data_IF_880036067308
#
_entry.id   IF_880036067308
#
_cell.length_a   1.000
_cell.length_b   1.000
_cell.length_c   1.000
_cell.angle_alpha   90.00
_cell.angle_beta   90.00
_cell.angle_gamma   90.00
#
_symmetry.space_group_name_H-M   'P 1'
#
loop_
_entity.id
_entity.type
_entity.pdbx_description
1 polymer ?
#
# COMPACT_ATOMS: atom_id res chain seq x y z
N UNK A 1 32.54 19.95 58.52
CA UNK A 1 31.49 19.22 57.19
C UNK A 1 31.33 20.33 56.03
N UNK A 2 32.15 19.83 54.90
CA UNK A 2 31.92 20.71 54.07
C UNK A 2 31.05 19.73 52.96
N UNK A 3 29.93 20.45 52.64
CA UNK A 3 29.10 19.78 51.35
C UNK A 3 29.53 19.92 50.13
N UNK A 4 30.38 18.73 49.43
CA UNK A 4 30.37 18.70 48.20
C UNK A 4 29.36 18.44 47.42
N UNK A 5 28.47 19.79 46.52
CA UNK A 5 27.82 19.67 45.25
C UNK A 5 28.55 19.20 43.90
N UNK A 6 27.92 17.92 43.21
CA UNK A 6 28.27 17.27 42.41
C UNK A 6 26.99 18.29 41.49
N UNK A 7 27.50 19.09 40.23
CA UNK A 7 26.68 19.52 39.35
C UNK A 7 27.17 18.18 38.25
N UNK A 8 25.72 17.65 37.83
CA UNK A 8 25.64 17.33 36.86
C UNK A 8 25.57 17.88 35.17
N UNK A 9 26.34 18.27 34.93
CA UNK A 9 26.31 18.39 33.36
C UNK A 9 25.63 17.45 32.78
N UNK A 10 24.11 17.52 32.35
CA UNK A 10 23.69 17.01 31.30
C UNK A 10 24.34 17.49 29.87
N UNK A 11 24.72 17.08 29.03
CA UNK A 11 24.40 17.40 27.88
C UNK A 11 23.65 17.23 26.79
N UNK A 12 22.92 18.04 26.94
CA UNK A 12 21.96 17.97 25.37
C UNK A 12 22.01 17.41 24.52
N UNK A 13 22.64 16.70 23.41
CA UNK A 13 22.97 16.03 22.18
C UNK A 13 21.92 16.63 21.24
N UNK A 14 21.95 18.07 20.63
CA UNK A 14 21.34 18.33 19.72
C UNK A 14 21.12 17.21 18.53
N UNK A 15 20.42 16.74 18.26
CA UNK A 15 20.48 15.82 16.98
C UNK A 15 19.67 16.31 15.77
N UNK A 16 20.54 17.12 15.30
CA UNK A 16 20.24 18.14 13.77
C UNK A 16 19.68 16.95 12.89
N UNK A 17 18.93 16.40 12.76
CA UNK A 17 18.06 15.94 11.70
C UNK A 17 18.03 16.28 10.33
N UNK A 18 18.90 15.97 9.48
CA UNK A 18 19.26 16.20 7.88
C UNK A 18 17.78 15.95 8.05
N UNK A 19 16.91 16.90 7.58
CA UNK A 19 15.48 16.95 6.73
C UNK A 19 16.27 16.52 5.73
N UNK A 20 15.27 16.12 4.69
CA UNK A 20 15.52 15.32 3.39
C UNK A 20 15.57 17.03 2.30
N UNK A 21 16.44 17.12 1.61
CA UNK A 21 16.44 18.18 0.60
C UNK A 21 14.74 18.35 -0.04
N UNK A 22 14.43 19.40 -0.47
CA UNK A 22 12.74 19.45 -0.82
C UNK A 22 13.04 18.83 -1.99
N UNK A 23 11.82 18.20 -2.71
CA UNK A 23 11.97 17.99 -4.05
C UNK A 23 12.48 19.07 -4.99
N UNK A 24 13.00 18.34 -6.11
CA UNK A 24 12.93 19.59 -7.08
C UNK A 24 11.63 20.35 -7.81
N UNK A 25 11.91 21.31 -8.40
CA UNK A 25 10.75 21.97 -8.63
C UNK A 25 10.14 21.17 -10.10
N UNK A 26 8.86 21.00 -9.89
CA UNK A 26 8.36 20.82 -11.16
C UNK A 26 8.18 18.78 -10.84
N UNK A 27 8.85 18.55 -9.22
CA UNK A 27 8.68 16.81 -9.19
C UNK A 27 7.13 16.27 -9.22
N UNK A 28 6.90 15.41 -9.67
CA UNK A 28 5.70 14.59 -9.64
C UNK A 28 5.65 14.23 -8.29
N UNK A 29 4.13 14.22 -7.74
CA UNK A 29 3.74 13.82 -6.46
C UNK A 29 3.27 11.95 -6.43
N UNK A 30 4.02 11.58 -5.54
CA UNK A 30 3.40 10.20 -5.18
C UNK A 30 2.65 10.58 -3.63
N UNK A 31 1.41 9.80 -3.69
CA UNK A 31 0.94 9.47 -2.51
C UNK A 31 1.01 8.10 -2.03
N UNK A 32 1.55 7.80 -0.72
CA UNK A 32 1.47 6.47 -0.37
C UNK A 32 0.00 6.29 0.60
N UNK A 33 -0.29 4.88 0.52
CA UNK A 33 -1.47 4.29 1.27
C UNK A 33 -1.05 3.08 1.61
N UNK A 34 -1.12 2.83 3.25
CA UNK A 34 -0.75 2.08 3.78
C UNK A 34 -1.85 0.75 3.88
N UNK A 35 -1.84 -0.11 4.44
CA UNK A 35 -2.63 -1.31 4.72
C UNK A 35 -3.47 -1.64 6.08
N UNK A 36 -4.33 -2.78 5.80
CA UNK A 36 -5.32 -2.73 7.27
C UNK A 36 -4.16 -3.48 8.26
N UNK A 37 -4.49 -2.64 9.87
CA UNK A 37 -3.55 -2.89 10.90
C UNK A 37 -2.55 -2.40 10.59
N UNK A 38 -2.02 -1.31 9.79
CA UNK A 38 -0.47 -0.20 9.53
C UNK A 38 -0.75 0.88 9.82
N UNK A 39 0.44 1.72 9.76
CA UNK A 39 0.44 3.11 10.23
C UNK A 39 1.11 3.35 8.60
N UNK A 40 1.12 4.51 8.45
CA UNK A 40 2.14 5.60 7.64
C UNK A 40 3.74 5.47 7.44
N UNK A 41 3.63 4.59 8.98
CA UNK A 41 5.31 4.25 9.18
C UNK A 41 5.40 2.66 8.41
N UNK A 42 4.49 1.95 8.04
CA UNK A 42 4.89 0.68 7.18
C UNK A 42 4.81 1.44 6.17
N UNK A 43 5.35 2.32 5.41
CA UNK A 43 5.22 2.78 4.05
C UNK A 43 6.66 3.90 3.92
N UNK A 44 7.58 3.78 4.90
CA UNK A 44 7.98 5.17 5.15
C UNK A 44 9.34 4.42 4.29
N UNK A 45 10.20 3.63 4.25
CA UNK A 45 11.32 3.09 4.00
C UNK A 45 11.12 3.25 2.06
N UNK A 46 9.53 2.75 1.57
CA UNK A 46 9.16 2.91 0.15
C UNK A 46 9.54 4.87 -0.50
N UNK A 47 8.39 5.44 0.55
CA UNK A 47 8.75 6.93 0.91
C UNK A 47 10.08 7.06 0.82
N UNK A 48 11.13 7.34 1.45
CA UNK A 48 12.25 7.36 1.35
C UNK A 48 13.12 7.54 -0.12
N UNK A 49 12.89 5.44 -0.45
CA UNK A 49 13.61 5.47 -1.69
C UNK A 49 12.76 6.44 -3.15
N UNK A 50 11.66 6.13 -3.01
CA UNK A 50 11.01 7.49 -3.85
C UNK A 50 11.16 8.81 -4.07
N UNK A 51 11.51 9.10 -2.82
CA UNK A 51 12.15 10.67 -2.60
C UNK A 51 13.66 10.43 -3.05
N UNK A 52 14.48 9.72 -3.45
CA UNK A 52 15.87 9.42 -3.85
C UNK A 52 15.50 9.18 -5.07
N UNK A 53 14.49 9.24 -5.79
CA UNK A 53 14.40 8.73 -7.16
C UNK A 53 13.84 9.78 -7.41
N UNK A 54 13.42 11.33 -6.98
CA UNK A 54 13.01 12.95 -7.74
C UNK A 54 11.65 12.98 -7.31
N UNK A 55 10.74 11.76 -6.76
CA UNK A 55 8.94 12.04 -6.51
C UNK A 55 9.25 12.96 -5.34
N UNK A 56 8.08 13.84 -5.26
CA UNK A 56 7.52 14.30 -3.70
C UNK A 56 6.87 13.53 -3.71
N UNK A 57 6.86 12.91 -2.12
CA UNK A 57 6.58 12.16 -1.31
C UNK A 57 5.08 12.54 -0.58
N UNK A 58 4.05 12.38 -0.49
CA UNK A 58 2.92 12.46 0.47
C UNK A 58 2.25 11.19 1.05
N UNK A 59 2.74 10.65 2.50
CA UNK A 59 2.60 9.33 2.99
C UNK A 59 1.26 9.62 3.85
N UNK A 60 0.42 9.43 3.52
CA UNK A 60 -1.02 9.26 4.81
C UNK A 60 -1.24 7.89 5.08
N UNK A 61 -1.77 8.48 6.47
CA UNK A 61 -2.03 8.18 7.63
C UNK A 61 -3.77 8.08 7.69
N UNK A 62 -3.98 6.73 8.06
CA UNK A 62 -5.63 6.57 8.21
C UNK A 62 -5.99 5.77 9.29
N UNK A 63 -6.90 5.45 10.27
CA UNK A 63 -7.42 5.08 11.26
C UNK A 63 -8.46 3.18 10.57
N UNK A 64 -7.35 2.50 10.04
CA UNK A 64 -7.29 1.18 8.85
C UNK A 64 -8.61 0.46 9.78
N UNK A 65 -8.04 0.24 10.98
CA UNK A 65 -8.87 -0.72 12.00
C UNK A 65 -10.36 0.15 12.52
N UNK A 66 -10.59 1.22 12.68
CA UNK A 66 -11.47 1.62 13.32
C UNK A 66 -12.53 2.42 12.53
N UNK A 67 -12.19 3.26 11.17
CA UNK A 67 -12.93 3.73 10.57
C UNK A 67 -13.66 2.79 9.06
N UNK A 68 -14.57 3.24 8.92
CA UNK A 68 -15.43 2.20 7.62
C UNK A 68 -14.69 2.94 6.57
N UNK A 69 -14.82 2.07 5.14
CA UNK A 69 -14.28 2.69 4.14
C UNK A 69 -14.64 4.13 3.60
N UNK A 70 -16.02 4.09 3.68
CA UNK A 70 -16.11 5.60 3.02
C UNK A 70 -16.02 6.60 3.61
N UNK A 71 -15.04 6.75 5.47
CA UNK A 71 -14.95 7.74 6.07
C UNK A 71 -13.31 7.32 5.95
N UNK A 72 -12.72 6.57 5.57
CA UNK A 72 -11.31 6.75 5.16
C UNK A 72 -11.10 7.09 3.42
N UNK A 73 -12.14 6.71 2.58
CA UNK A 73 -11.91 7.67 1.62
C UNK A 73 -12.20 9.25 2.23
N UNK A 74 -13.20 9.30 2.49
CA UNK A 74 -13.15 11.42 2.75
C UNK A 74 -11.90 11.64 3.48
N UNK A 75 -11.31 11.31 4.29
CA UNK A 75 -10.26 11.50 4.88
C UNK A 75 -8.63 11.61 3.91
N UNK A 76 -9.01 10.17 3.21
CA UNK A 76 -7.56 10.56 1.87
C UNK A 76 -8.15 11.95 0.97
N UNK A 77 -9.37 12.24 0.49
CA UNK A 77 -9.74 12.89 -0.35
C UNK A 77 -9.33 14.64 0.07
N UNK A 78 -9.70 14.50 1.65
CA UNK A 78 -9.60 16.30 2.45
C UNK A 78 -7.63 16.43 2.60
N UNK A 79 -7.38 14.84 2.81
CA UNK A 79 -5.98 15.19 3.13
C UNK A 79 -5.44 15.61 1.52
N UNK A 80 -5.38 14.84 0.51
CA UNK A 80 -5.27 15.62 -1.28
C UNK A 80 -5.40 16.66 -1.33
N UNK A 81 -6.85 17.12 -1.04
CA UNK A 81 -6.85 18.78 -1.21
C UNK A 81 -6.15 19.54 -0.27
N UNK A 82 -5.70 19.09 0.53
CA UNK A 82 -4.90 19.77 1.87
C UNK A 82 -3.67 20.44 0.99
N UNK A 83 -2.78 19.01 0.82
CA UNK A 83 -1.66 18.91 0.33
C UNK A 83 -1.18 18.94 -1.33
N UNK A 84 -2.10 19.16 -2.21
CA UNK A 84 -1.45 19.09 -3.48
C UNK A 84 -2.70 19.09 -4.42
N UNK A 85 -1.67 20.70 -5.42
CA UNK A 85 -2.98 21.18 -6.12
C UNK A 85 -3.34 20.95 -7.37
N UNK A 86 -4.37 21.27 -8.43
CA UNK A 86 -5.28 20.74 -8.86
C UNK A 86 -4.13 20.41 -10.09
N UNK A 87 -2.65 20.79 -10.36
CA UNK A 87 -1.95 21.03 -11.65
C UNK A 87 -1.22 20.16 -11.28
N UNK A 88 -0.44 19.52 -9.70
CA UNK A 88 -0.03 18.25 -9.72
C UNK A 88 -0.41 16.99 -10.04
N UNK A 89 0.79 16.15 -10.88
CA UNK A 89 0.48 14.97 -11.44
C UNK A 89 0.60 13.76 -9.81
N UNK A 90 -0.52 13.15 -9.97
CA UNK A 90 -0.76 12.39 -8.61
C UNK A 90 -0.69 10.90 -8.73
N UNK A 91 0.63 10.47 -8.45
CA UNK A 91 0.67 8.93 -8.54
C UNK A 91 0.04 8.27 -7.17
N UNK A 92 -0.09 7.17 -7.22
CA UNK A 92 -0.45 6.61 -5.93
C UNK A 92 0.44 5.26 -6.07
N UNK A 93 1.10 4.74 -4.81
CA UNK A 93 0.88 3.25 -4.54
C UNK A 93 0.74 3.27 -3.47
N UNK A 94 -0.16 1.84 -3.39
CA UNK A 94 -0.27 1.91 -1.99
C UNK A 94 0.18 0.01 -1.31
N UNK A 95 -0.20 -0.22 -0.14
CA UNK A 95 0.05 -1.66 -0.07
C UNK A 95 -1.66 -2.66 0.50
N UNK A 96 -1.75 -3.15 0.15
CA UNK A 96 -2.94 -4.32 0.75
C UNK A 96 -4.35 -3.85 0.14
N UNK A 97 -5.27 -3.55 1.61
CA UNK A 97 -6.44 -2.37 1.74
C UNK A 97 -6.13 -0.76 1.38
N UNK A 98 -4.88 -0.74 1.03
CA UNK A 98 -5.07 1.16 0.46
C UNK A 98 -5.42 1.15 -0.70
N UNK A 99 -4.82 -0.58 -1.51
CA UNK A 99 -5.34 -0.48 -2.89
C UNK A 99 -6.71 -0.29 -3.03
N UNK A 100 -7.62 -0.88 -2.38
CA UNK A 100 -9.04 -0.88 -2.27
C UNK A 100 -9.39 0.58 -2.33
N UNK A 101 -8.65 1.61 -1.15
CA UNK A 101 -9.30 2.64 -0.65
C UNK A 101 -9.01 3.96 -1.93
N UNK A 102 -7.87 3.50 -2.62
CA UNK A 102 -7.21 4.31 -3.78
C UNK A 102 -8.23 4.02 -5.25
N UNK A 103 -8.44 2.87 -5.04
CA UNK A 103 -9.55 2.25 -6.29
C UNK A 103 -10.96 2.95 -6.00
N UNK A 104 -11.43 3.08 -4.49
CA UNK A 104 -12.88 3.28 -4.32
C UNK A 104 -12.71 5.03 -4.32
N UNK A 105 -11.76 5.42 -4.53
CA UNK A 105 -11.82 7.09 -4.20
C UNK A 105 -11.48 7.59 -5.86
N UNK A 106 -10.86 6.72 -6.55
CA UNK A 106 -10.69 6.86 -7.94
C UNK A 106 -12.19 6.71 -8.69
N UNK A 107 -12.72 5.41 -7.91
CA UNK A 107 -14.43 5.82 -8.70
C UNK A 107 -15.12 6.96 -8.24
N UNK A 108 -15.27 7.46 -7.32
CA UNK A 108 -16.13 8.45 -6.42
C UNK A 108 -15.72 9.51 -7.24
N UNK A 109 -14.29 9.70 -7.29
CA UNK A 109 -13.94 11.62 -7.32
C UNK A 109 -12.89 11.04 -8.60
N UNK A 110 -13.23 10.76 -9.73
CA UNK A 110 -12.44 10.84 -11.00
C UNK A 110 -12.07 12.47 -11.60
N UNK A 111 -10.98 12.53 -10.88
CA UNK A 111 -9.94 13.91 -11.55
C UNK A 111 -9.35 13.51 -12.54
N UNK A 112 -9.09 14.62 -13.28
CA UNK A 112 -8.53 15.17 -14.35
C UNK A 112 -6.43 14.48 -14.55
N UNK A 113 -6.79 13.81 -13.20
CA UNK A 113 -4.98 13.69 -12.78
C UNK A 113 -4.39 12.58 -12.88
N UNK A 114 -3.59 12.89 -14.51
CA UNK A 114 -3.17 11.36 -15.07
C UNK A 114 -2.11 10.87 -14.46
N UNK A 115 -1.92 10.61 -13.15
CA UNK A 115 -1.08 9.78 -12.60
C UNK A 115 -1.10 8.35 -12.80
N UNK A 116 -0.05 7.90 -12.26
CA UNK A 116 -0.19 6.04 -12.44
C UNK A 116 -0.31 5.81 -10.64
N UNK A 117 -1.17 4.22 -10.92
CA UNK A 117 -1.39 3.82 -9.66
C UNK A 117 -0.50 2.70 -9.57
N UNK A 118 0.07 2.06 -8.49
CA UNK A 118 1.21 0.73 -8.20
C UNK A 118 0.51 0.46 -6.80
N UNK A 119 -0.29 -0.78 -7.03
CA UNK A 119 -0.89 -1.93 -6.06
C UNK A 119 0.33 -2.40 -5.46
N UNK A 120 0.94 -2.91 -4.29
CA UNK A 120 1.41 -3.99 -3.77
C UNK A 120 0.47 -4.86 -2.83
N UNK A 121 0.52 -6.11 -3.37
CA UNK A 121 -0.28 -7.38 -3.27
C UNK A 121 -1.98 -6.98 -2.79
N UNK A 122 -2.79 -6.31 -3.51
CA UNK A 122 -3.89 -5.44 -2.82
C UNK A 122 -5.01 -6.82 -2.81
N UNK A 123 -5.74 -7.19 -1.94
CA UNK A 123 -6.91 -7.94 -2.22
C UNK A 123 -7.80 -7.29 -3.22
N UNK A 124 -7.68 -7.28 -4.25
CA UNK A 124 -8.36 -7.15 -5.53
C UNK A 124 -9.89 -8.05 -5.93
N UNK A 125 -9.91 -8.78 -5.49
CA UNK A 125 -10.80 -9.89 -5.47
C UNK A 125 -11.09 -10.46 -4.02
N UNK A 126 -10.89 -9.65 -3.00
CA UNK A 126 -10.85 -9.54 -1.55
C UNK A 126 -9.95 -11.37 -1.14
N UNK A 127 -10.29 -11.00 0.22
CA UNK A 127 -8.55 -12.78 0.73
C UNK A 127 -9.73 -13.67 1.19
N UNK A 128 -9.47 -14.42 1.09
CA UNK A 128 -10.06 -16.25 2.19
C UNK A 128 -9.84 -15.89 3.54
N UNK A 129 -8.45 -15.50 3.61
CA UNK A 129 -7.84 -15.06 5.22
C UNK A 129 -9.09 -14.36 6.40
N UNK A 130 -9.81 -13.06 5.78
CA UNK A 130 -11.01 -12.59 5.61
C UNK A 130 -12.01 -13.06 6.10
N UNK A 131 -12.67 -14.35 5.27
CA UNK A 131 -13.89 -15.15 5.11
C UNK A 131 -13.85 -16.31 6.25
N UNK A 132 -12.19 -16.97 6.44
CA UNK A 132 -11.94 -17.99 7.59
C UNK A 132 -12.30 -17.33 8.93
N UNK A 133 -12.12 -15.96 9.33
CA UNK A 133 -12.56 -15.28 10.86
C UNK A 133 -13.59 -14.35 10.15
N UNK A 134 -14.75 -14.17 9.51
CA UNK A 134 -15.64 -13.50 9.36
C UNK A 134 -16.98 -13.40 10.49
N UNK A 135 -16.48 -15.11 10.68
CA UNK A 135 -17.76 -15.63 12.52
C UNK A 135 -17.23 -14.83 13.49
N UNK A 136 -16.07 -14.57 13.43
CA UNK A 136 -14.97 -14.61 14.68
C UNK A 136 -15.21 -13.11 15.43
N UNK A 137 -16.06 -12.78 16.71
CA UNK A 137 -16.16 -11.49 17.04
C UNK A 137 -15.21 -10.61 17.54
N UNK A 138 -14.23 -11.33 18.08
CA UNK A 138 -12.83 -11.00 18.27
C UNK A 138 -11.59 -10.37 17.31
N UNK A 139 -11.96 -11.19 16.08
CA UNK A 139 -11.46 -10.89 14.87
C UNK A 139 -12.05 -9.91 13.76
N UNK A 140 -13.25 -9.89 14.24
CA UNK A 140 -14.48 -8.44 13.33
C UNK A 140 -13.81 -6.94 14.34
N UNK A 141 -13.63 -7.23 14.98
CA UNK A 141 -13.27 -6.63 16.28
C UNK A 141 -11.22 -5.84 15.70
N UNK A 142 -10.45 -6.76 15.33
CA UNK A 142 -9.48 -6.38 15.20
C UNK A 142 -9.25 -5.98 13.87
N UNK A 143 -9.62 -6.50 12.51
CA UNK A 143 -10.35 -6.07 11.17
C UNK A 143 -10.86 -4.82 11.40
N UNK A 144 -11.68 -4.81 11.74
CA UNK A 144 -12.84 -3.40 11.84
C UNK A 144 -13.38 -3.39 10.86
N UNK A 145 -14.46 -2.24 10.25
CA UNK A 145 -15.39 -1.79 9.66
C UNK A 145 -15.21 -2.12 8.55
N UNK A 146 -13.75 -1.02 7.89
CA UNK A 146 -13.06 -1.68 6.97
C UNK A 146 -12.79 -2.55 6.13
N UNK A 147 -12.12 -3.28 7.25
CA UNK A 147 -11.13 -4.83 6.83
C UNK A 147 -12.11 -6.02 6.66
N UNK A 148 -13.54 -5.88 7.33
CA UNK A 148 -14.74 -7.26 7.47
C UNK A 148 -15.46 -6.91 6.06
N UNK A 149 -14.96 -5.55 5.19
CA UNK A 149 -15.38 -5.50 3.61
C UNK A 149 -14.55 -6.17 2.80
N UNK A 150 -13.25 -7.20 3.11
CA UNK A 150 -12.56 -7.23 2.05
C UNK A 150 -12.66 -9.20 2.03
N UNK A 151 -13.74 -9.71 1.89
CA UNK A 151 -14.13 -10.60 1.94
C UNK A 151 -14.34 -10.96 0.37
N UNK A 152 -13.81 -12.73 0.01
CA UNK A 152 -14.16 -12.80 -1.49
C UNK A 152 -15.86 -12.95 -2.27
N UNK A 153 -16.70 -12.68 -1.26
CA UNK A 153 -17.84 -12.55 -1.83
C UNK A 153 -18.08 -11.97 -2.93
N UNK A 154 -19.12 -12.09 -3.54
CA UNK A 154 -19.87 -10.79 -5.27
C UNK A 154 -20.24 -9.20 -4.57
N UNK A 155 -20.41 -9.46 -2.99
CA UNK A 155 -21.13 -7.77 -2.52
C UNK A 155 -20.01 -7.46 -1.79
N UNK A 156 -18.46 -7.89 -2.06
CA UNK A 156 -17.40 -7.42 -0.66
C UNK A 156 -17.00 -6.40 -1.36
N UNK A 157 -16.82 -5.31 -0.80
CA UNK A 157 -16.06 -4.24 -1.55
C UNK A 157 -14.88 -4.00 -2.56
N UNK A 158 -13.71 -5.34 -2.81
CA UNK A 158 -12.99 -5.14 -3.72
C UNK A 158 -13.97 -5.67 -5.25
N UNK A 159 -14.78 -6.54 -5.02
CA UNK A 159 -15.75 -7.26 -5.92
C UNK A 159 -16.49 -6.21 -6.69
N UNK A 160 -16.94 -5.21 -6.09
CA UNK A 160 -18.03 -4.26 -6.51
C UNK A 160 -17.26 -2.99 -7.00
N UNK A 161 -15.55 -2.81 -7.62
CA UNK A 161 -15.20 -2.11 -7.87
C UNK A 161 -14.84 -1.91 -9.13
N UNK A 162 -15.38 -3.01 -9.66
CA UNK A 162 -15.19 -3.18 -11.60
C UNK A 162 -13.73 -2.86 -11.93
N UNK A 163 -13.23 -2.71 -13.14
CA UNK A 163 -12.31 -2.53 -13.87
C UNK A 163 -11.82 -1.20 -13.48
N UNK A 164 -10.11 -1.18 -13.70
CA UNK A 164 -9.45 -0.15 -13.31
C UNK A 164 -9.64 1.55 -14.70
N UNK A 165 -10.01 2.32 -14.51
CA UNK A 165 -10.21 3.19 -15.63
C UNK A 165 -8.82 4.14 -15.60
N UNK A 166 -7.67 3.77 -15.15
CA UNK A 166 -6.43 4.31 -14.61
C UNK A 166 -5.56 3.78 -15.18
N UNK A 167 -4.14 3.96 -15.14
CA UNK A 167 -3.02 3.49 -15.26
C UNK A 167 -2.61 2.83 -14.46
N UNK A 168 -2.78 1.19 -14.51
CA UNK A 168 -2.35 0.24 -13.18
C UNK A 168 -1.38 -0.86 -13.31
N UNK A 169 -0.23 -0.86 -12.02
CA UNK A 169 0.28 -1.96 -11.91
C UNK A 169 0.36 -2.31 -10.93
N UNK A 170 0.29 -3.65 -10.73
CA UNK A 170 0.22 -4.27 -9.68
C UNK A 170 1.51 -5.38 -9.36
N UNK A 171 1.94 -5.22 -8.42
CA UNK A 171 3.09 -6.04 -7.90
C UNK A 171 2.56 -7.21 -6.44
N UNK A 172 2.31 -8.16 -6.85
CA UNK A 172 2.20 -9.52 -5.30
C UNK A 172 3.36 -9.92 -5.27
N UNK A 173 3.16 -10.52 -4.34
CA UNK A 173 3.81 -11.84 -3.43
C UNK A 173 3.98 -12.82 -3.54
N UNK A 174 4.93 -13.94 -3.72
CA UNK A 174 4.05 -15.49 -3.78
C UNK A 174 5.20 -16.29 -3.10
N UNK A 175 5.52 -15.55 -1.66
CA UNK A 175 6.05 -16.29 -0.59
C UNK A 175 5.30 -15.69 0.60
N UNK A 176 5.09 -16.87 1.78
CA UNK A 176 4.55 -16.95 3.06
C UNK A 176 5.44 -17.19 4.00
N UNK A 177 5.39 -17.01 5.62
CA UNK A 177 5.74 -16.64 6.02
C UNK A 177 4.71 -17.44 7.05
N UNK A 178 3.67 -17.22 7.04
CA UNK A 178 2.45 -17.62 7.95
C UNK A 178 1.94 -18.83 7.38
N UNK A 179 2.19 -20.05 7.00
CA UNK A 179 1.82 -21.43 6.91
C UNK A 179 0.17 -21.76 7.33
N UNK A 180 -0.32 -20.92 8.20
CA UNK A 180 -1.71 -21.06 8.69
C UNK A 180 -2.59 -20.61 7.78
N UNK A 181 -2.33 -18.82 7.41
CA UNK A 181 -3.24 -18.46 6.35
C UNK A 181 -2.78 -19.14 4.96
N UNK A 182 -1.94 -19.59 5.23
CA UNK A 182 -1.49 -20.13 3.15
C UNK A 182 -2.05 -21.37 3.23
N UNK A 183 -2.25 -21.97 4.08
CA UNK A 183 -3.75 -23.18 4.39
C UNK A 183 -4.70 -22.82 3.60
N UNK A 184 -5.44 -21.98 4.22
CA UNK A 184 -6.51 -21.39 3.49
C UNK A 184 -6.75 -20.58 2.50
N UNK A 185 -5.48 -20.05 1.80
CA UNK A 185 -5.46 -19.71 0.71
C UNK A 185 -5.31 -20.71 -0.39
N UNK A 186 -6.31 -20.68 -1.46
CA UNK A 186 -5.51 -21.23 -2.88
C UNK A 186 -5.22 -21.16 -3.98
N UNK A 187 -3.75 -22.12 -4.39
CA UNK A 187 -2.90 -21.67 -4.66
C UNK A 187 -1.52 -20.83 -4.30
N UNK A 188 -0.27 -19.83 -5.06
CA UNK A 188 0.64 -19.23 -4.35
C UNK A 188 -0.41 -18.14 -3.64
N UNK A 189 0.66 -17.60 -2.68
CA UNK A 189 0.17 -16.74 -1.94
C UNK A 189 1.48 -16.00 -0.96
N UNK A 190 1.15 -14.77 -0.55
CA UNK A 190 2.19 -13.84 0.16
C UNK A 190 1.81 -13.95 1.62
N UNK A 191 0.98 -14.56 2.18
CA UNK A 191 0.21 -14.93 3.34
C UNK A 191 -0.69 -14.31 3.79
N UNK A 192 -1.30 -13.72 2.47
CA UNK A 192 -2.79 -13.01 3.32
C UNK A 192 -3.39 -12.89 1.95
N UNK A 193 -2.78 -13.09 0.76
CA UNK A 193 -3.55 -12.43 -0.44
C UNK A 193 -2.63 -13.67 -1.30
N UNK A 194 -4.05 -14.32 -2.19
CA UNK A 194 -3.73 -15.31 -3.54
C UNK A 194 -3.08 -14.57 -4.81
N UNK A 195 -2.03 -15.02 -5.23
CA UNK A 195 -1.86 -14.23 -6.61
C UNK A 195 -2.86 -13.77 -7.49
N UNK A 196 -3.74 -15.09 -7.76
CA UNK A 196 -5.05 -14.56 -8.65
C UNK A 196 -5.77 -13.40 -8.06
N UNK A 197 -6.06 -13.72 -6.73
CA UNK A 197 -7.30 -12.33 -5.80
C UNK A 197 -6.21 -11.16 -6.00
N UNK A 198 -4.88 -10.85 -6.36
CA UNK A 198 -4.45 -10.03 -6.22
C UNK A 198 -4.81 -8.82 -7.83
N UNK A 199 -4.97 -9.79 -9.27
CA UNK A 199 -5.30 -9.39 -10.28
C UNK A 199 -6.41 -8.14 -10.67
N UNK A 200 -5.81 -7.85 -11.27
CA UNK A 200 -6.79 -6.41 -12.00
C UNK A 200 -6.71 -6.69 -13.32
N UNK A 201 -7.97 -7.12 -13.83
CA UNK A 201 -7.95 -6.48 -15.42
C UNK A 201 -7.56 -5.42 -16.37
N UNK A 202 -6.69 -5.57 -17.49
CA UNK A 202 -5.87 -4.65 -17.73
C UNK A 202 -4.42 -3.71 -16.97
N UNK A 203 -4.59 -4.49 -15.83
CA UNK A 203 -3.75 -3.88 -15.13
C UNK A 203 -2.01 -4.85 -15.96
N UNK A 204 -0.96 -3.87 -15.60
CA UNK A 204 0.28 -4.64 -15.75
C UNK A 204 0.49 -5.35 -14.85
N UNK A 205 1.01 -6.72 -14.23
CA UNK A 205 1.13 -7.17 -13.27
C UNK A 205 2.67 -8.04 -13.21
N UNK A 206 2.94 -8.28 -11.84
CA UNK A 206 4.10 -8.95 -11.80
C UNK A 206 4.33 -9.56 -10.50
N UNK A 207 5.08 -10.65 -10.52
CA UNK A 207 4.74 -11.48 -9.23
C UNK A 207 6.03 -11.47 -8.83
N UNK A 208 6.71 -11.50 -7.24
CA UNK A 208 7.99 -11.17 -6.89
C UNK A 208 7.88 -12.58 -5.75
N UNK A 209 9.07 -13.02 -5.34
CA UNK A 209 9.84 -13.84 -4.15
C UNK A 209 9.53 -12.84 -2.50
N UNK A 210 8.22 -12.51 -2.14
CA UNK A 210 7.85 -11.67 -1.53
C UNK A 210 6.82 -12.14 -0.34
N UNK A 211 7.13 -11.58 0.41
CA UNK A 211 5.79 -11.97 1.80
C UNK A 211 4.64 -10.30 2.21
N UNK A 212 3.51 -11.00 2.38
CA UNK A 212 2.96 -9.60 2.28
C UNK A 212 3.19 -8.32 3.32
N UNK A 213 3.30 -8.65 4.37
CA UNK A 213 3.61 -8.01 5.34
C UNK A 213 5.08 -7.10 5.53
N UNK A 214 6.00 -6.84 3.75
CA UNK A 214 7.29 -7.04 4.23
C UNK A 214 7.56 -6.53 2.06
N UNK A 215 6.76 -6.57 1.85
CA UNK A 215 6.77 -5.81 0.07
C UNK A 215 7.50 -5.09 -0.30
N UNK A 216 6.72 -4.17 0.55
CA UNK A 216 7.02 -2.52 0.42
C UNK A 216 8.33 -2.35 0.92
N UNK A 217 9.20 -3.25 1.96
CA UNK A 217 10.11 -3.19 2.24
C UNK A 217 11.62 -3.25 1.63
N UNK A 218 11.04 -4.14 0.20
CA UNK A 218 12.24 -4.72 -0.63
C UNK A 218 12.64 -3.50 -2.03
N UNK A 219 13.95 -3.17 -2.14
CA UNK A 219 14.57 -2.43 -2.81
C UNK A 219 14.18 -3.10 -4.67
N UNK A 220 14.32 -4.24 -4.79
CA UNK A 220 13.66 -4.48 -5.98
C UNK A 220 12.37 -4.11 -6.57
N UNK A 221 11.51 -3.99 -5.21
CA UNK A 221 10.00 -3.91 -5.81
C UNK A 221 10.01 -2.29 -5.80
N UNK A 222 10.86 -1.36 -5.10
CA UNK A 222 10.89 0.15 -5.24
C UNK A 222 11.58 0.41 -6.46
N UNK A 223 12.04 -0.32 -7.09
CA UNK A 223 12.80 0.23 -8.35
C UNK A 223 11.91 -0.13 -9.57
N UNK A 224 10.78 -1.12 -9.15
CA UNK A 224 9.93 -1.23 -10.58
C UNK A 224 8.82 -0.83 -9.92
N UNK A 225 8.32 -0.16 -9.08
CA UNK A 225 7.80 1.11 -8.63
C UNK A 225 7.99 2.39 -9.39
N UNK A 226 9.09 2.53 -9.56
CA UNK A 226 10.22 4.15 -9.80
C UNK A 226 9.67 3.57 -11.47
N UNK A 227 10.09 2.55 -11.66
CA UNK A 227 10.47 2.17 -13.24
C UNK A 227 8.87 2.28 -13.63
N UNK A 228 7.59 1.63 -13.27
CA UNK A 228 5.99 2.04 -13.26
C UNK A 228 5.57 2.84 -13.56
N UNK A 229 5.83 4.13 -12.25
CA UNK A 229 5.61 5.64 -12.19
C UNK A 229 5.91 6.63 -13.58
N UNK A 230 7.25 5.90 -13.52
CA UNK A 230 8.01 6.88 -14.95
C UNK A 230 7.31 6.47 -16.39
N UNK A 231 7.13 5.16 -17.19
CA UNK A 231 7.05 4.48 -18.00
C UNK A 231 6.12 4.14 -18.34
N UNK A 232 4.98 3.70 -17.38
CA UNK A 232 3.83 2.53 -17.22
C UNK A 232 4.36 1.08 -17.32
N UNK A 233 5.68 0.95 -17.30
CA UNK A 233 6.17 -0.37 -17.47
C UNK A 233 6.93 -1.14 -16.23
N UNK A 234 7.11 -2.21 -15.69
CA UNK A 234 7.76 -2.68 -15.19
C UNK A 234 8.95 -3.27 -15.70
N UNK A 235 10.31 -3.28 -15.23
CA UNK A 235 11.31 -3.66 -16.07
C UNK A 235 11.33 -5.05 -16.11
N UNK A 236 10.75 -5.69 -15.08
CA UNK A 236 10.95 -7.26 -14.97
C UNK A 236 9.75 -7.72 -16.02
N UNK A 237 9.96 -8.70 -16.42
CA UNK A 237 8.55 -9.29 -17.35
C UNK A 237 7.87 -10.58 -16.49
N UNK A 238 6.32 -10.54 -16.19
CA UNK A 238 5.98 -11.41 -15.65
C UNK A 238 6.67 -12.77 -16.37
N UNK A 239 6.95 -13.66 -15.67
CA UNK A 239 7.19 -15.50 -16.17
C UNK A 239 6.16 -16.02 -16.46
N UNK A 240 5.89 -16.00 -18.04
CA UNK A 240 4.76 -17.09 -18.33
C UNK A 240 4.69 -18.41 -17.31
N UNK A 241 2.95 -18.37 -16.83
CA UNK A 241 3.03 -19.42 -16.04
C UNK A 241 3.34 -20.69 -16.35
N UNK A 242 3.97 -21.27 -15.78
CA UNK A 242 4.93 -22.48 -15.81
C UNK A 242 3.42 -23.48 -16.25
N UNK A 243 2.61 -23.24 -17.40
CA UNK A 243 1.41 -24.36 -17.53
C UNK A 243 2.07 -25.96 -16.92
N UNK A 244 1.28 -26.10 -16.24
CA UNK A 244 1.31 -27.56 -15.18
C UNK A 244 1.65 -28.75 -16.12
N UNK A 245 2.66 -29.13 -15.98
CA UNK A 245 3.05 -30.61 -16.50
C UNK A 245 2.86 -31.33 -15.65
N UNK A 246 1.71 -32.62 -15.73
CA UNK A 246 0.98 -33.55 -15.51
C UNK A 246 0.41 -33.74 -14.39
#
# INVERSE_FOLDING_TARGET
MRRTFVVLLVSLLVITGCSPPPPPAGAETVVLVHGLGRTRVSMALLGSRLGDAGFRVVNVGYPSTRAPMEEIVELLRARLEACCTALDRLHFVTHSMGGIVVRRYLAEYSTAHEGRVVMLSPPSHGSEVIDAFADSPLLRVLLGPAGTGLGTDSASIPNRLGPARFELGVITGNRTVNLINSWLIPGPDDGKVAVDRARVEGAAFLVVPATHPFIMNRQDVAAEVVSFLRTGRFTRRELPDSAGTG
#
